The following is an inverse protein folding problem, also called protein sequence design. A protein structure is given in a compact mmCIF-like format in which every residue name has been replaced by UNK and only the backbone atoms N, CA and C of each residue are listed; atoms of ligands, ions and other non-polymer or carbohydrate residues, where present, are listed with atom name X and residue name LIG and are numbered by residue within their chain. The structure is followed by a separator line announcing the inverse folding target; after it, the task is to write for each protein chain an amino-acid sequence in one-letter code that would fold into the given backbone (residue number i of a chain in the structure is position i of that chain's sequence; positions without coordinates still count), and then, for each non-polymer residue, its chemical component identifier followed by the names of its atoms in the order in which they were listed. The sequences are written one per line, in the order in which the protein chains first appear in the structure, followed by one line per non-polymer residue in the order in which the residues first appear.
data_IF_845056955170
#
_entry.id   IF_845056955170
#
_cell.length_a   1.000
_cell.length_b   1.000
_cell.length_c   1.000
_cell.angle_alpha   90.00
_cell.angle_beta   90.00
_cell.angle_gamma   90.00
#
_symmetry.space_group_name_H-M   'P 1'
#
loop_
_entity.id
_entity.type
_entity.pdbx_description
1 polymer ?
#
# COMPACT_ATOMS: atom_id res chain seq x y z
N UNK A 1 -8.18 -21.37 15.43
CA UNK A 1 -8.31 -21.06 14.01
C UNK A 1 -9.82 -20.56 14.02
N UNK A 2 -10.79 -20.33 13.87
CA UNK A 2 -11.76 -20.20 13.45
C UNK A 2 -12.11 -18.60 13.30
N UNK A 3 -11.41 -17.53 15.06
CA UNK A 3 -11.24 -16.23 14.75
C UNK A 3 -10.09 -15.56 13.80
N UNK A 4 -8.64 -16.61 13.44
CA UNK A 4 -8.07 -16.12 12.83
C UNK A 4 -8.04 -16.43 11.69
N UNK A 5 -9.28 -17.24 10.81
CA UNK A 5 -9.76 -17.00 9.64
C UNK A 5 -10.88 -15.72 9.46
N UNK A 6 -11.64 -15.70 10.59
CA UNK A 6 -12.35 -14.30 10.31
C UNK A 6 -11.71 -13.13 10.47
N UNK A 7 -10.37 -12.74 11.30
CA UNK A 7 -9.89 -11.57 11.19
C UNK A 7 -9.33 -12.04 9.76
N UNK A 8 -8.69 -13.03 8.76
CA UNK A 8 -8.13 -12.59 7.53
C UNK A 8 -9.18 -12.42 6.67
N UNK A 9 -10.41 -12.75 6.67
CA UNK A 9 -11.39 -12.42 6.34
C UNK A 9 -11.44 -10.87 5.78
N UNK A 10 -11.37 -10.47 6.69
CA UNK A 10 -11.55 -9.14 7.27
C UNK A 10 -10.33 -8.26 6.70
N UNK A 11 -9.35 -9.04 6.56
CA UNK A 11 -7.99 -8.27 6.93
C UNK A 11 -8.01 -7.89 4.54
N UNK A 12 -8.29 -9.29 4.48
CA UNK A 12 -8.14 -9.54 2.85
C UNK A 12 -9.27 -8.08 1.91
N UNK A 13 -10.29 -7.82 2.83
CA UNK A 13 -11.58 -6.72 2.42
C UNK A 13 -10.89 -5.20 2.81
N UNK A 14 -10.84 -5.22 3.73
CA UNK A 14 -10.37 -4.31 4.75
C UNK A 14 -9.07 -3.09 4.02
N UNK A 15 -8.17 -4.14 3.56
CA UNK A 15 -6.62 -3.81 2.71
C UNK A 15 -6.97 -3.92 0.91
N UNK A 16 -7.31 -4.58 0.62
CA UNK A 16 -7.56 -4.70 -0.74
C UNK A 16 -8.87 -3.77 -1.59
N UNK A 17 -9.72 -3.49 -0.78
CA UNK A 17 -10.84 -2.36 -1.20
C UNK A 17 -10.37 -1.09 -1.50
N UNK A 18 -9.87 -0.69 -0.15
CA UNK A 18 -8.81 0.91 -0.16
C UNK A 18 -8.48 1.09 -1.33
N UNK A 19 -7.12 0.27 -1.51
CA UNK A 19 -6.06 -0.12 -2.60
C UNK A 19 -6.45 -0.52 -3.72
N UNK A 20 -7.42 -1.17 -3.73
CA UNK A 20 -7.82 -1.43 -5.24
C UNK A 20 -8.83 0.07 -5.86
N UNK A 21 -9.38 0.62 -4.73
CA UNK A 21 -9.98 1.68 -5.37
C UNK A 21 -9.27 3.21 -5.46
N UNK A 22 -8.16 3.38 -4.54
CA UNK A 22 -7.57 4.56 -4.74
C UNK A 22 -6.48 3.77 -6.16
N UNK A 23 -5.69 2.65 -6.55
CA UNK A 23 -5.36 2.48 -7.72
C UNK A 23 -6.11 2.96 -8.95
N UNK A 24 -7.57 2.50 -9.12
CA UNK A 24 -8.51 2.66 -9.83
C UNK A 24 -8.71 3.94 -10.25
N UNK A 25 -8.69 4.91 -8.66
CA UNK A 25 -8.67 6.30 -9.12
C UNK A 25 -7.66 7.23 -9.92
N UNK A 26 -6.53 6.63 -9.27
CA UNK A 26 -4.94 7.68 -9.90
C UNK A 26 -5.24 7.00 -11.51
N UNK A 27 -5.10 5.73 -11.52
CA UNK A 27 -5.06 5.53 -12.91
C UNK A 27 -6.08 6.09 -14.29
N UNK A 28 -7.50 6.54 -13.31
CA UNK A 28 -8.41 7.25 -14.06
C UNK A 28 -8.21 8.34 -14.47
N UNK A 29 -7.47 9.43 -13.29
CA UNK A 29 -7.21 10.66 -13.24
C UNK A 29 -5.61 10.75 -14.45
N UNK A 30 -4.90 9.73 -14.25
CA UNK A 30 -4.10 10.20 -15.11
C UNK A 30 -4.13 9.70 -16.59
N UNK A 31 -4.90 9.03 -17.10
CA UNK A 31 -5.64 8.86 -17.70
C UNK A 31 -6.27 10.59 -18.56
N UNK A 32 -7.38 10.77 -17.50
CA UNK A 32 -8.06 11.73 -17.95
C UNK A 32 -7.60 13.08 -18.48
N UNK A 33 -6.09 13.18 -17.69
CA UNK A 33 -5.37 14.71 -17.70
C UNK A 33 -3.93 14.26 -18.04
N UNK A 34 -4.11 14.83 -19.77
CA UNK A 34 -2.95 14.54 -20.07
C UNK A 34 -2.25 16.09 -20.36
N UNK A 35 -2.59 16.80 -19.12
CA UNK A 35 -1.60 18.36 -18.89
C UNK A 35 -1.51 18.61 -16.97
N UNK A 36 -1.22 17.76 -16.23
CA UNK A 36 -0.70 18.09 -15.16
C UNK A 36 0.83 18.57 -15.36
N UNK A 37 1.21 19.76 -14.19
CA UNK A 37 2.11 20.40 -13.73
C UNK A 37 3.46 19.34 -13.87
N UNK A 38 4.54 19.61 -14.22
CA UNK A 38 5.66 18.73 -13.72
C UNK A 38 5.94 19.02 -12.51
N UNK A 39 5.53 19.71 -11.65
CA UNK A 39 5.66 19.86 -10.17
C UNK A 39 5.21 18.75 -9.47
N UNK A 40 3.88 18.16 -9.92
CA UNK A 40 2.83 17.07 -9.12
C UNK A 40 3.96 15.93 -9.46
N UNK A 41 4.70 15.23 -10.42
CA UNK A 41 5.23 14.35 -10.76
C UNK A 41 6.50 13.63 -9.68
N UNK A 42 6.83 14.41 -8.57
CA UNK A 42 7.70 13.67 -7.91
C UNK A 42 7.21 12.63 -7.19
N UNK A 43 7.94 11.47 -7.36
CA UNK A 43 8.33 10.37 -6.91
C UNK A 43 7.78 9.72 -5.72
N UNK A 44 8.50 11.07 -4.40
CA UNK A 44 7.75 10.72 -3.40
C UNK A 44 6.66 11.21 -3.00
N UNK A 45 5.27 11.84 -3.68
CA UNK A 45 4.26 12.36 -3.75
C UNK A 45 3.33 11.08 -4.17
N UNK A 46 3.77 10.20 -5.41
CA UNK A 46 2.20 8.75 -5.79
C UNK A 46 2.90 8.19 -4.76
N UNK A 47 4.44 7.80 -4.24
CA UNK A 47 4.24 6.73 -3.25
C UNK A 47 3.61 6.55 -1.90
N UNK A 48 3.41 8.00 -1.63
CA UNK A 48 2.51 8.45 -0.26
C UNK A 48 1.13 8.48 -0.70
N UNK A 49 0.57 8.55 -1.74
CA UNK A 49 -0.79 8.79 -2.29
C UNK A 49 -0.91 7.06 -2.36
N UNK A 50 -0.48 6.31 -2.16
CA UNK A 50 -0.62 4.92 -2.65
C UNK A 50 -0.29 3.99 -0.85
N UNK A 51 1.09 4.25 -0.24
CA UNK A 51 0.91 3.92 0.62
C UNK A 51 0.54 4.35 1.83
N UNK A 52 -0.33 6.00 2.04
CA UNK A 52 -1.00 5.88 2.76
C UNK A 52 -2.59 5.43 3.33
N UNK A 53 -3.08 4.93 2.45
CA UNK A 53 -4.05 4.07 1.96
C UNK A 53 -3.98 3.04 2.26
N UNK A 54 -2.75 2.00 2.39
CA UNK A 54 -2.25 0.63 2.57
C UNK A 54 -2.06 0.81 3.67
N UNK A 55 -1.88 1.80 4.41
CA UNK A 55 -1.30 1.79 5.75
C UNK A 55 -2.84 1.86 6.64
N UNK A 56 -3.47 3.37 6.56
CA UNK A 56 -4.68 3.22 7.13
C UNK A 56 -5.57 1.96 6.84
N UNK A 57 -5.99 1.57 5.40
CA UNK A 57 -6.59 -0.20 5.51
C UNK A 57 -6.13 -1.06 6.86
N UNK A 58 -4.77 -0.83 6.71
CA UNK A 58 -3.77 -1.85 7.52
C UNK A 58 -4.08 -1.31 9.29
N UNK A 59 -4.68 -0.24 9.44
CA UNK A 59 -4.59 0.03 10.76
C UNK A 59 -6.19 -0.19 11.23
N UNK A 60 -7.12 0.13 10.21
CA UNK A 60 -8.54 -0.33 10.30
C UNK A 60 -8.53 -1.99 10.21
N UNK A 61 -8.09 -3.09 10.08
CA UNK A 61 -7.97 -3.74 9.83
C UNK A 61 -7.63 -4.78 11.44
N UNK A 62 -6.05 -3.75 12.28
CA UNK A 62 -6.16 -4.23 13.18
C UNK A 62 -7.19 -3.97 14.16
N UNK A 63 -8.08 -2.33 14.02
CA UNK A 63 -9.10 -1.94 14.80
C UNK A 63 -10.29 -3.09 14.72
N UNK A 64 -10.14 -3.64 13.81
CA UNK A 64 -11.72 -4.71 13.46
C UNK A 64 -11.21 -5.99 14.47
N UNK A 65 -10.12 -6.73 13.90
CA UNK A 65 -9.66 -7.86 14.62
C UNK A 65 -9.88 -7.84 16.40
N UNK A 66 -9.51 -7.11 16.61
CA UNK A 66 -10.10 -6.57 18.52
C UNK A 66 -11.59 -6.31 18.44
N UNK A 67 -11.97 -5.70 17.19
CA UNK A 67 -14.05 -5.84 17.65
C UNK A 67 -14.21 -4.64 17.87
N UNK A 68 -13.18 -3.71 17.42
CA UNK A 68 -13.45 -2.04 17.70
C UNK A 68 -14.72 -1.72 17.03
N UNK A 69 -15.33 -2.17 16.08
CA UNK A 69 -16.09 -1.86 15.15
C UNK A 69 -17.37 -1.80 15.26
N UNK A 70 -17.25 -3.08 15.80
CA UNK A 70 -19.15 -3.47 16.94
C UNK A 70 -18.85 -2.54 18.27
N UNK A 71 -18.30 -2.29 18.45
CA UNK A 71 -18.56 -1.94 19.70
C UNK A 71 -18.21 0.29 19.59
N UNK A 72 -18.01 0.14 18.32
CA UNK A 72 -17.92 1.87 18.57
C UNK A 72 -18.27 1.79 16.89
N UNK A 73 -19.33 1.92 16.20
CA UNK A 73 -19.69 2.40 15.11
C UNK A 73 -19.16 4.04 14.47
N UNK A 74 -19.12 4.70 15.28
CA UNK A 74 -18.22 5.96 14.98
C UNK A 74 -16.94 6.17 14.47
N UNK A 75 -16.08 4.85 14.71
CA UNK A 75 -14.73 4.50 14.02
C UNK A 75 -14.73 4.49 12.61
N UNK A 76 -16.20 3.41 12.08
CA UNK A 76 -16.30 3.17 11.03
C UNK A 76 -16.67 4.77 10.24
N UNK A 77 -17.41 5.20 10.60
CA UNK A 77 -18.22 6.43 9.88
C UNK A 77 -16.95 7.48 9.47
N UNK A 78 -15.76 7.66 10.73
CA UNK A 78 -14.57 8.66 9.91
C UNK A 78 -13.04 7.98 9.25
N UNK A 79 -13.64 7.05 9.20
CA UNK A 79 -12.80 5.71 8.06
C UNK A 79 -13.20 5.69 6.70
N UNK A 80 -14.18 5.64 6.63
CA UNK A 80 -15.23 5.84 5.23
C UNK A 80 -15.19 7.67 4.67
N UNK A 81 -15.25 8.09 6.15
CA UNK A 81 -15.61 9.64 5.49
C UNK A 81 -13.65 10.18 5.29
N UNK A 82 -12.87 9.63 5.41
CA UNK A 82 -11.22 9.74 5.41
C UNK A 82 -11.35 9.17 4.13
N UNK A 83 -11.24 8.00 3.91
CA UNK A 83 -11.26 7.17 2.29
C UNK A 83 -12.23 8.11 1.34
N UNK A 84 -13.45 8.93 1.80
CA UNK A 84 -14.34 9.04 0.73
C UNK A 84 -13.84 10.52 0.49
N UNK A 85 -13.22 11.56 1.50
CA UNK A 85 -12.26 12.48 0.84
C UNK A 85 -11.11 12.06 0.43
N UNK A 86 -10.47 11.23 0.44
CA UNK A 86 -9.18 10.62 0.02
C UNK A 86 -9.88 10.53 -1.62
N UNK A 87 -10.46 10.04 -2.07
CA UNK A 87 -11.18 9.47 -3.46
C UNK A 87 -11.54 10.72 -3.92
N UNK A 88 -12.30 12.08 -3.76
CA UNK A 88 -12.90 13.25 -3.89
C UNK A 88 -11.70 14.12 -4.09
N UNK A 89 -10.58 13.78 -3.14
CA UNK A 89 -9.35 14.90 -2.76
C UNK A 89 -9.29 15.16 -5.03
N UNK A 90 -8.51 14.15 -5.62
CA UNK A 90 -8.21 14.10 -7.15
C UNK A 90 -9.11 14.78 -7.99
N UNK A 91 -10.38 14.54 -8.12
CA UNK A 91 -11.61 15.12 -9.02
C UNK A 91 -11.79 16.74 -8.58
N UNK A 92 -11.81 16.91 -7.34
CA UNK A 92 -11.86 18.16 -5.92
C UNK A 92 -10.43 19.16 -7.03
N UNK A 93 -9.41 18.53 -6.74
CA UNK A 93 -8.61 19.77 -6.53
C UNK A 93 -8.13 20.02 -8.14
N UNK A 94 -7.99 18.99 -9.11
CA UNK A 94 -7.97 18.92 -10.31
C UNK A 94 -8.75 19.62 -11.34
N UNK A 95 -10.02 19.08 -11.08
CA UNK A 95 -11.27 19.14 -11.74
C UNK A 95 -12.07 21.12 -11.59
N UNK A 96 -12.01 21.62 -10.24
CA UNK A 96 -12.61 22.46 -9.85
C UNK A 96 -11.41 24.05 -10.45
N UNK A 97 -10.08 23.42 -10.31
CA UNK A 97 -9.57 24.69 -10.72
C UNK A 97 -8.59 25.10 -9.36
N UNK A 98 -9.62 24.96 -8.33
CA UNK A 98 -9.80 25.98 -7.07
C UNK A 98 -8.84 25.53 -6.13
N UNK A 99 -7.48 26.15 -5.58
CA UNK A 99 -6.41 25.11 -4.62
C UNK A 99 -7.19 25.87 -3.57
N UNK A 100 -7.84 26.88 -3.26
CA UNK A 100 -8.25 26.96 -1.73
C UNK A 100 -9.16 25.43 -1.33
N UNK A 101 -10.05 25.13 -2.20
CA UNK A 101 -11.18 23.68 -1.86
C UNK A 101 -10.19 22.62 -1.37
N UNK A 102 -9.08 22.60 -1.95
CA UNK A 102 -7.97 21.49 -1.85
C UNK A 102 -7.08 21.77 -0.25
N UNK A 103 -7.03 22.81 -0.01
CA UNK A 103 -6.50 22.70 1.22
C UNK A 103 -8.14 22.66 2.45
N UNK A 104 -9.11 22.90 2.04
CA UNK A 104 -10.22 22.86 2.85
C UNK A 104 -10.32 21.46 3.31
N UNK A 105 -10.36 20.79 2.22
CA UNK A 105 -10.57 18.97 2.10
C UNK A 105 -9.22 18.47 3.07
N UNK A 106 -8.16 19.54 2.59
CA UNK A 106 -6.83 18.45 3.11
C UNK A 106 -7.40 18.69 4.45
N UNK A 107 -7.29 19.65 5.49
CA UNK A 107 -7.65 20.06 6.97
C UNK A 107 -8.81 19.00 7.13
N UNK A 108 -9.85 18.79 6.66
CA UNK A 108 -10.90 17.86 6.44
C UNK A 108 -9.88 16.10 6.92
N UNK A 109 -9.49 16.14 5.98
CA UNK A 109 -8.82 14.95 5.97
C UNK A 109 -7.77 14.72 7.41
N UNK A 110 -6.55 16.06 7.66
CA UNK A 110 -6.17 15.51 8.84
C UNK A 110 -7.28 15.58 10.34
N UNK A 111 -8.31 16.10 9.91
CA UNK A 111 -9.51 15.99 11.20
C UNK A 111 -9.96 14.97 11.16
N UNK A 112 -10.39 14.51 9.85
CA UNK A 112 -10.85 12.90 10.16
C UNK A 112 -9.35 11.78 10.69
N UNK A 113 -8.42 12.10 10.02
CA UNK A 113 -7.33 11.25 11.00
C UNK A 113 -6.85 11.40 12.05
N UNK A 114 -7.23 12.80 12.46
CA UNK A 114 -7.18 12.81 14.36
C UNK A 114 -7.73 12.23 15.03
N UNK A 115 -9.34 12.05 14.46
CA UNK A 115 -10.62 11.70 14.81
C UNK A 115 -10.25 9.99 14.76
N UNK A 116 -9.81 9.45 14.09
CA UNK A 116 -9.76 7.87 13.74
C UNK A 116 -8.06 7.53 14.89
N UNK A 117 -7.18 8.64 14.31
CA UNK A 117 -6.16 8.31 15.88
C UNK A 117 -6.62 8.06 17.26
N UNK A 118 -7.76 9.06 17.90
CA UNK A 118 -7.96 9.07 19.14
C UNK A 118 -8.90 7.58 19.60
N UNK A 119 -9.50 7.07 18.24
CA UNK A 119 -10.53 6.11 18.73
C UNK A 119 -9.95 5.00 18.67
N UNK A 120 -8.87 4.14 17.36
CA UNK A 120 -7.74 3.35 16.96
C UNK A 120 -7.11 3.64 18.74
N UNK A 121 -6.29 3.99 19.01
CA UNK A 121 -5.17 4.43 20.27
C UNK A 121 -6.15 3.65 21.58
N UNK A 122 -7.57 3.98 21.66
CA UNK A 122 -8.00 3.69 22.86
C UNK A 122 -8.57 2.15 22.79
N UNK A 123 -8.65 1.41 21.74
CA UNK A 123 -8.87 0.05 21.48
C UNK A 123 -7.68 -0.25 21.21
N UNK A 124 -6.74 -0.37 20.34
CA UNK A 124 -5.24 -0.76 19.49
C UNK A 124 -4.21 0.64 20.71
N UNK A 125 -3.22 0.61 20.75
CA UNK A 125 -2.34 1.48 21.12
C UNK A 125 -1.16 1.21 19.15
N UNK A 126 -1.37 -0.23 18.85
CA UNK A 126 -0.28 0.02 18.23
C UNK A 126 -1.22 0.24 16.96
N UNK A 127 -2.46 0.33 16.77
CA UNK A 127 -3.18 0.84 15.13
C UNK A 127 -2.97 2.65 15.56
N UNK A 128 -3.05 3.23 16.82
CA UNK A 128 -3.28 4.78 16.84
C UNK A 128 -1.59 5.05 16.73
N UNK A 129 -0.44 4.83 16.92
CA UNK A 129 0.57 5.20 16.36
C UNK A 129 0.97 5.00 15.25
N UNK A 130 0.29 4.04 14.57
CA UNK A 130 0.92 3.59 12.97
C UNK A 130 -0.10 5.13 12.18
N UNK A 131 -1.06 4.94 12.88
CA UNK A 131 -1.92 6.43 12.26
C UNK A 131 -1.27 7.64 12.55
N UNK A 132 -0.70 7.62 13.87
CA UNK A 132 0.56 9.06 13.71
C UNK A 132 1.21 9.29 13.31
N UNK A 133 2.24 7.69 12.89
CA UNK A 133 3.32 8.13 11.72
C UNK A 133 2.75 7.90 10.52
N UNK A 134 1.42 8.24 9.48
CA UNK A 134 0.84 8.59 8.69
C UNK A 134 0.74 10.39 9.04
N UNK A 135 0.04 10.68 10.20
CA UNK A 135 -0.06 12.47 9.81
C UNK A 135 1.01 12.97 10.19
N UNK A 136 1.88 12.44 10.56
CA UNK A 136 3.45 13.25 10.82
C UNK A 136 3.51 13.21 9.24
N UNK A 137 3.79 12.27 8.34
CA UNK A 137 4.24 12.19 7.05
C UNK A 137 3.29 13.01 6.22
N UNK A 138 1.79 13.35 6.42
CA UNK A 138 1.06 14.02 5.81
C UNK A 138 1.66 15.78 6.08
N UNK A 139 1.88 16.01 7.38
CA UNK A 139 2.01 17.13 7.97
C UNK A 139 3.43 17.61 7.09
N UNK A 140 4.50 16.89 6.55
CA UNK A 140 5.71 16.76 6.20
C UNK A 140 5.42 17.62 4.60
N UNK A 141 4.69 16.99 4.42
CA UNK A 141 4.00 17.04 2.75
C UNK A 141 3.05 18.02 2.80
N UNK A 142 2.81 18.78 3.96
CA UNK A 142 1.83 20.13 3.73
C UNK A 142 2.98 21.21 3.82
N UNK A 143 4.13 20.58 4.55
CA UNK A 143 4.91 21.71 5.25
C UNK A 143 6.07 22.44 3.48
N UNK A 144 6.22 22.08 2.23
CA UNK A 144 6.83 22.93 1.49
C UNK A 144 6.93 24.22 1.39
N UNK A 145 5.68 24.99 1.34
CA UNK A 145 5.94 26.04 0.96
C UNK A 145 5.85 27.28 2.26
N UNK A 146 5.75 26.98 3.41
CA UNK A 146 5.92 27.97 4.16
C UNK A 146 7.54 28.30 4.69
N UNK A 147 9.06 27.32 3.86
CA UNK A 147 9.76 27.47 4.69
C UNK A 147 10.52 28.06 2.82
N UNK A 148 10.04 28.11 1.84
CA UNK A 148 11.01 28.90 0.83
C UNK A 148 10.09 30.96 0.82
N UNK A 149 9.00 31.02 1.79
CA UNK A 149 8.08 32.09 1.72
C UNK A 149 9.14 32.85 3.17
N UNK A 150 9.55 31.98 3.62
CA UNK A 150 10.99 32.41 5.06
C UNK A 150 11.96 32.73 4.32
N UNK A 151 12.58 32.13 3.28
CA UNK A 151 13.77 32.05 2.87
C UNK A 151 13.72 33.39 2.21
N UNK A 152 12.72 33.69 0.96
CA UNK A 152 12.62 35.11 0.33
C UNK A 152 12.30 36.01 1.07
N UNK A 153 11.82 36.52 2.57
CA UNK A 153 11.81 37.08 3.24
C UNK A 153 13.08 36.90 3.97
N UNK A 154 13.48 36.25 4.24
CA UNK A 154 14.89 36.72 5.18
C UNK A 154 16.16 36.53 4.57
N UNK A 155 15.96 37.36 2.64
CA UNK A 155 17.13 38.02 1.91
C UNK A 155 17.13 39.39 2.06
N UNK A 156 16.53 40.14 2.99
CA UNK A 156 16.17 41.37 3.28
C UNK A 156 16.86 42.46 4.37
N UNK A 157 17.37 41.63 5.10
CA UNK A 157 17.66 42.00 6.75
C UNK A 157 19.27 41.91 7.06
N UNK A 158 19.88 43.17 6.98
CA UNK A 158 21.46 42.78 7.35
C UNK A 158 21.29 42.68 8.92
N UNK A 159 21.92 41.85 9.43
CA UNK A 159 22.49 40.83 10.49
C UNK A 159 22.88 41.82 11.30
N UNK A 160 22.17 42.41 12.81
CA UNK A 160 22.75 42.19 13.86
C UNK A 160 23.76 41.13 14.77
N UNK A 161 24.87 41.45 15.36
CA UNK A 161 25.56 40.26 15.74
C UNK A 161 25.00 40.44 17.08
N UNK A 162 24.86 39.05 17.85
CA UNK A 162 24.23 38.98 19.19
C UNK A 162 24.77 37.72 19.52
N UNK A 163 25.63 37.56 20.65
CA UNK A 163 26.91 36.79 21.58
C UNK A 163 26.22 35.36 21.73
N UNK A 164 26.98 34.16 21.93
CA UNK A 164 26.66 33.08 21.92
C UNK A 164 26.88 32.66 23.48
N UNK A 165 25.66 32.22 24.08
CA UNK A 165 25.41 31.59 25.48
C UNK A 165 25.45 30.10 25.29
N UNK A 166 26.63 29.60 25.69
CA UNK A 166 26.75 27.85 26.10
C UNK A 166 25.72 27.68 27.90
N UNK A 167 25.16 26.67 27.12
CA UNK A 167 24.62 26.14 28.52
C UNK A 167 24.79 24.56 28.31
N UNK A 168 25.51 24.27 29.79
CA UNK A 168 26.16 22.85 29.58
C UNK A 168 25.16 22.00 30.86
N UNK A 169 24.67 21.06 30.14
CA UNK A 169 23.62 20.12 30.84
C UNK A 169 24.21 18.64 30.92
N UNK A 170 25.20 18.54 32.32
CA UNK A 170 25.07 17.29 32.29
C UNK A 170 23.98 17.15 33.73
N UNK A 171 23.91 16.11 34.14
CA UNK A 171 23.29 15.23 34.49
C UNK A 171 22.69 13.79 34.53
N UNK A 172 23.13 13.00 35.27
CA UNK A 172 22.76 11.69 35.90
C UNK A 172 21.67 11.54 36.36
N UNK A 173 20.49 10.69 35.73
CA UNK A 173 19.66 10.14 36.70
C UNK A 173 19.53 8.50 36.49
N UNK A 174 19.98 7.60 37.59
CA UNK A 174 19.68 6.25 38.00
C UNK A 174 18.41 4.91 37.58
N UNK A 175 19.11 4.57 37.21
CA UNK A 175 18.52 2.46 37.41
C UNK A 175 17.47 2.47 38.35
N UNK A 176 16.49 1.93 37.99
CA UNK A 176 15.04 1.84 39.22
C UNK A 176 14.76 0.65 38.55
N UNK A 177 15.81 -0.78 39.15
CA UNK A 177 14.91 -2.32 38.55
C UNK A 177 13.83 -2.36 39.44
N UNK A 178 12.59 -2.47 39.70
CA UNK A 178 11.46 -3.10 39.93
C UNK A 178 11.15 -4.32 39.67
N UNK A 179 11.31 -5.62 39.69
CA UNK A 179 10.57 -6.96 39.95
C UNK A 179 9.56 -7.15 40.66
N UNK A 180 8.60 -6.60 39.57
CA UNK A 180 7.03 -7.47 40.38
C UNK A 180 6.55 -8.74 39.75
N UNK A 181 6.76 -9.94 40.52
CA UNK A 181 6.48 -11.16 39.61
C UNK A 181 4.68 -11.28 39.68
N UNK A 182 3.95 -11.25 38.49
CA UNK A 182 3.22 -12.09 38.29
C UNK A 182 3.23 -13.03 37.95
N UNK A 183 2.91 -14.61 38.67
CA UNK A 183 3.13 -15.46 38.54
C UNK A 183 1.08 -15.43 37.75
N UNK A 184 1.29 -15.48 36.45
CA UNK A 184 0.41 -16.04 35.29
C UNK A 184 0.78 -16.91 34.56
N UNK A 185 0.29 -18.44 35.23
CA UNK A 185 0.16 -19.89 34.70
C UNK A 185 0.09 -19.43 33.06
N UNK A 186 1.08 -20.08 32.09
CA UNK A 186 1.65 -20.97 31.44
C UNK A 186 0.61 -22.03 30.38
N UNK A 187 0.24 -20.79 29.80
CA UNK A 187 -0.66 -20.78 28.42
C UNK A 187 -0.54 -20.39 27.32
N UNK A 188 0.54 -18.93 27.15
CA UNK A 188 0.53 -17.75 26.36
C UNK A 188 2.01 -18.25 25.19
N UNK A 189 3.13 -18.57 25.79
CA UNK A 189 4.25 -19.06 25.02
C UNK A 189 4.08 -19.49 23.40
N UNK A 190 3.03 -21.12 23.54
CA UNK A 190 3.31 -21.75 22.68
C UNK A 190 2.07 -21.35 21.42
N UNK A 191 1.77 -20.26 22.01
CA UNK A 191 0.85 -19.34 20.65
C UNK A 191 1.46 -18.36 19.74
N UNK A 192 2.41 -17.61 20.83
CA UNK A 192 3.37 -16.73 20.04
C UNK A 192 4.67 -17.57 19.45
N UNK A 193 4.95 -18.52 19.75
CA UNK A 193 5.96 -19.15 18.97
C UNK A 193 5.14 -19.44 17.04
N UNK A 194 4.08 -20.34 17.68
CA UNK A 194 3.31 -20.44 15.88
C UNK A 194 3.53 -18.94 15.19
N UNK A 195 2.78 -17.99 16.11
CA UNK A 195 2.92 -16.25 15.06
C UNK A 195 4.11 -16.22 14.83
N UNK A 196 5.45 -16.11 15.47
CA UNK A 196 6.88 -15.40 15.14
C UNK A 196 6.94 -16.68 13.79
N UNK A 197 6.68 -18.11 14.02
CA UNK A 197 7.13 -18.75 12.61
C UNK A 197 6.28 -18.34 10.97
N UNK A 198 4.79 -17.99 11.76
CA UNK A 198 4.09 -17.26 10.46
C UNK A 198 4.53 -16.16 10.02
N UNK A 199 4.78 -15.31 10.94
CA UNK A 199 5.69 -13.71 10.47
C UNK A 199 6.84 -13.98 9.58
N UNK A 200 7.67 -14.63 9.81
CA UNK A 200 9.02 -15.05 9.38
C UNK A 200 9.08 -15.78 8.01
N UNK A 201 7.52 -16.48 8.14
CA UNK A 201 7.49 -17.11 6.50
C UNK A 201 6.69 -16.07 5.72
N UNK A 202 6.03 -14.97 6.38
CA UNK A 202 4.50 -14.00 5.21
C UNK A 202 6.13 -13.49 4.96
N UNK A 203 7.26 -12.65 5.72
CA UNK A 203 8.37 -11.89 4.76
C UNK A 203 8.55 -12.40 4.29
N UNK A 204 9.31 -13.89 4.17
CA UNK A 204 10.17 -14.44 2.72
C UNK A 204 8.74 -14.72 1.73
N UNK A 205 7.55 -14.62 1.62
CA UNK A 205 6.35 -15.14 0.66
C UNK A 205 6.37 -13.31 0.22
N UNK A 206 6.46 -12.54 1.06
CA UNK A 206 6.49 -11.00 0.52
C UNK A 206 7.49 -10.73 -0.05
N UNK A 207 8.57 -10.74 0.46
CA UNK A 207 9.91 -10.21 -0.22
C UNK A 207 10.49 -10.79 -1.59
N UNK A 208 10.58 -12.35 -1.40
CA UNK A 208 10.78 -12.56 -2.36
C UNK A 208 10.12 -12.22 -4.00
N UNK A 209 8.80 -12.39 -4.34
CA UNK A 209 8.30 -11.62 -5.52
C UNK A 209 8.68 -10.19 -5.65
N UNK A 210 8.46 -9.36 -4.46
CA UNK A 210 8.67 -8.27 -4.36
C UNK A 210 9.87 -7.78 -5.22
N UNK A 211 10.75 -7.92 -4.56
CA UNK A 211 12.38 -8.44 -4.87
C UNK A 211 12.77 -8.38 -6.31
N UNK A 212 12.28 -10.12 -6.75
CA UNK A 212 12.24 -10.52 -7.93
C UNK A 212 11.52 -9.53 -9.30
N UNK A 213 10.15 -8.84 -8.63
CA UNK A 213 9.63 -7.46 -9.38
C UNK A 213 10.78 -6.09 -9.48
N UNK A 214 11.14 -6.25 -8.32
CA UNK A 214 12.11 -4.76 -8.42
C UNK A 214 13.09 -5.36 -8.89
N UNK A 215 13.95 -6.09 -9.13
CA UNK A 215 14.82 -5.97 -9.71
C UNK A 215 14.87 -6.37 -11.67
N UNK A 216 13.45 -6.80 -11.98
CA UNK A 216 12.79 -6.37 -13.12
C UNK A 216 13.35 -5.34 -13.42
N UNK A 217 12.21 -4.51 -12.93
CA UNK A 217 12.00 -3.53 -12.82
C UNK A 217 13.51 -2.54 -12.95
N UNK A 218 14.22 -2.67 -12.19
CA UNK A 218 15.63 -2.30 -12.59
C UNK A 218 16.15 -2.69 -13.57
N UNK A 219 16.15 -3.52 -13.86
CA UNK A 219 17.00 -4.10 -15.15
C UNK A 219 16.19 -3.47 -16.81
N UNK A 220 14.67 -3.14 -16.47
CA UNK A 220 14.54 -2.40 -17.57
C UNK A 220 14.90 -1.38 -17.59
N UNK A 221 14.95 -0.60 -16.80
CA UNK A 221 15.62 1.29 -16.31
C UNK A 221 16.91 1.07 -16.83
N UNK A 222 17.57 0.52 -16.86
CA UNK A 222 18.77 0.65 -17.09
C UNK A 222 19.07 -0.09 -18.65
N UNK A 223 18.30 -1.17 -19.18
CA UNK A 223 17.91 -1.72 -20.43
C UNK A 223 17.60 -0.63 -21.40
N UNK A 224 16.65 0.39 -20.98
CA UNK A 224 16.34 1.15 -21.93
C UNK A 224 16.01 2.58 -21.65
N UNK A 225 17.30 3.27 -22.32
CA UNK A 225 17.23 4.70 -22.14
C UNK A 225 16.45 5.39 -23.41
N UNK A 226 15.41 4.77 -23.86
CA UNK A 226 14.05 5.20 -24.82
C UNK A 226 13.17 5.15 -24.99
N UNK A 227 12.69 4.93 -23.91
CA UNK A 227 10.96 4.71 -23.93
C UNK A 227 10.34 5.42 -23.48
N UNK A 228 9.04 5.58 -24.20
CA UNK A 228 7.72 6.78 -23.73
C UNK A 228 7.84 7.13 -22.21
N UNK A 229 7.55 8.60 -21.88
CA UNK A 229 7.64 8.90 -20.67
C UNK A 229 6.13 8.54 -20.32
N UNK A 230 5.30 7.77 -21.00
CA UNK A 230 3.92 7.72 -20.04
C UNK A 230 3.76 6.06 -19.64
N UNK A 231 5.06 5.63 -19.76
CA UNK A 231 4.80 4.27 -18.92
C UNK A 231 5.93 4.30 -18.04
N UNK A 232 6.83 5.43 -17.46
CA UNK A 232 7.42 5.63 -16.42
C UNK A 232 6.75 6.85 -15.55
N UNK A 233 5.24 6.08 -15.54
CA UNK A 233 4.74 6.73 -14.32
C UNK A 233 4.44 5.38 -13.16
N UNK A 234 4.91 6.04 -12.33
CA UNK A 234 5.13 5.16 -10.98
C UNK A 234 3.86 4.37 -10.42
N UNK A 235 2.46 5.25 -10.62
CA UNK A 235 1.35 4.45 -10.59
C UNK A 235 1.58 3.09 -11.28
N UNK A 236 2.24 3.28 -12.49
CA UNK A 236 1.70 1.93 -13.05
C UNK A 236 3.38 1.08 -12.10
N UNK A 237 4.28 1.08 -12.34
CA UNK A 237 5.38 0.82 -11.06
C UNK A 237 5.00 0.53 -10.00
N UNK A 238 4.19 0.93 -8.97
CA UNK A 238 3.87 0.90 -7.62
C UNK A 238 2.64 -0.39 -8.12
N UNK A 239 1.65 -0.47 -9.23
CA UNK A 239 0.67 -1.35 -8.83
C UNK A 239 1.41 -2.75 -9.62
N UNK A 240 2.18 -3.20 -9.91
CA UNK A 240 2.64 -4.11 -10.97
C UNK A 240 4.17 -4.41 -9.52
N UNK A 241 3.92 -3.91 -8.55
CA UNK A 241 4.92 -3.91 -7.75
C UNK A 241 4.28 -5.18 -6.37
N UNK A 242 2.99 -3.83 -6.13
CA UNK A 242 2.08 -4.46 -5.34
C UNK A 242 0.86 -5.77 -5.82
N UNK A 243 0.87 -5.73 -6.88
CA UNK A 243 -0.37 -6.90 -7.39
C UNK A 243 0.83 -8.20 -7.14
N UNK A 244 2.12 -8.32 -7.18
CA UNK A 244 2.90 -9.72 -6.97
C UNK A 244 2.92 -10.02 -5.37
N UNK A 245 3.44 -8.81 -4.88
CA UNK A 245 3.18 -8.72 -3.34
C UNK A 245 2.10 -9.23 -2.36
N UNK A 246 0.48 -8.89 -3.01
CA UNK A 246 -0.83 -9.19 -2.84
C UNK A 246 -0.68 -10.92 -3.09
N UNK A 247 0.11 -11.40 -4.14
CA UNK A 247 -0.75 -12.70 -4.72
C UNK A 247 0.66 -13.65 -3.80
N UNK A 248 2.23 -12.94 -3.62
CA UNK A 248 3.06 -14.02 -2.31
C UNK A 248 2.17 -13.85 -1.32
N UNK A 249 1.21 -13.17 -0.73
CA UNK A 249 0.47 -12.58 0.28
C UNK A 249 -0.65 -14.09 0.37
N UNK A 250 -1.55 -14.25 -0.65
CA UNK A 250 -2.12 -15.34 -1.40
C UNK A 250 -1.70 -16.59 -1.00
N UNK A 251 0.02 -17.06 -1.54
CA UNK A 251 0.35 -18.27 -1.47
C UNK A 251 0.92 -18.43 -0.26
N UNK A 252 1.44 -17.36 0.70
CA UNK A 252 1.59 -17.70 1.83
C UNK A 252 0.12 -17.98 2.46
N UNK A 253 -0.94 -17.81 2.79
CA UNK A 253 -2.02 -18.13 3.16
C UNK A 253 -2.47 -19.30 2.76
N UNK A 254 -2.48 -19.66 1.53
CA UNK A 254 -2.24 -21.04 1.52
C UNK A 254 -1.00 -22.34 1.94
N UNK A 255 -0.41 -21.57 2.22
CA UNK A 255 1.19 -22.34 2.81
C UNK A 255 0.76 -22.82 4.05
N UNK A 256 0.25 -21.46 4.92
CA UNK A 256 -0.57 -21.69 6.70
C UNK A 256 -1.67 -22.62 6.89
N UNK A 257 -2.69 -22.44 5.99
CA UNK A 257 -3.55 -23.60 5.87
C UNK A 257 -3.35 -24.92 5.36
N UNK A 258 -1.58 -25.52 5.18
CA UNK A 258 -1.39 -26.59 4.71
C UNK A 258 -1.59 -27.05 3.54
N UNK A 259 -1.88 -26.12 2.46
CA UNK A 259 -2.54 -26.63 0.94
C UNK A 259 -1.42 -27.19 0.22
N UNK A 260 -0.42 -26.64 0.70
CA UNK A 260 0.94 -27.24 -0.44
C UNK A 260 1.21 -29.06 -0.16
N UNK A 261 0.92 -29.63 1.12
CA UNK A 261 1.11 -30.52 1.12
C UNK A 261 -0.30 -31.50 0.25
N UNK A 262 -1.59 -30.62 0.17
CA UNK A 262 -2.69 -31.78 -0.55
C UNK A 262 -2.69 -31.24 -1.95
N UNK A 263 -2.22 -29.95 -2.52
CA UNK A 263 -2.55 -29.73 -4.14
C UNK A 263 -0.93 -28.98 -4.18
N UNK A 264 0.03 -29.38 -4.58
CA UNK A 264 1.42 -28.60 -5.36
C UNK A 264 0.84 -28.20 -6.36
N UNK A 265 -0.26 -28.49 -7.61
CA UNK A 265 -0.42 -27.70 -8.78
C UNK A 265 -1.28 -26.32 -8.18
N UNK A 266 -1.57 -26.19 -7.66
CA UNK A 266 -1.65 -24.25 -6.92
C UNK A 266 -0.60 -23.88 -7.18
N UNK A 267 0.46 -23.90 -6.50
CA UNK A 267 2.15 -23.61 -7.25
C UNK A 267 2.28 -23.48 -7.94
N UNK A 268 2.78 -24.50 -9.09
CA UNK A 268 3.09 -24.64 -10.22
C UNK A 268 2.04 -23.21 -10.87
N UNK A 269 0.67 -22.98 -10.77
CA UNK A 269 -0.07 -21.99 -11.54
C UNK A 269 0.41 -20.64 -11.18
N UNK A 270 0.50 -20.54 -9.54
CA UNK A 270 1.39 -19.57 -9.07
C UNK A 270 2.65 -18.74 -9.47
N UNK A 271 3.76 -20.22 -9.49
CA UNK A 271 4.59 -19.65 -10.60
C UNK A 271 5.00 -19.04 -11.99
N UNK A 272 3.73 -19.79 -12.51
CA UNK A 272 3.43 -19.59 -14.14
C UNK A 272 3.04 -18.13 -13.80
N UNK A 273 2.43 -18.09 -12.96
CA UNK A 273 1.63 -16.71 -13.41
C UNK A 273 2.75 -15.34 -13.34
N UNK A 274 3.65 -15.82 -12.10
CA UNK A 274 4.76 -15.11 -11.70
C UNK A 274 5.99 -14.59 -12.86
N UNK A 275 5.90 -15.92 -13.25
CA UNK A 275 6.97 -15.62 -14.54
C UNK A 275 6.75 -15.00 -15.90
N UNK A 276 5.29 -15.29 -15.59
CA UNK A 276 4.46 -14.90 -17.19
C UNK A 276 4.54 -13.36 -16.95
N UNK A 277 4.10 -13.06 -15.32
CA UNK A 277 4.14 -11.06 -15.41
C UNK A 277 5.72 -10.60 -15.32
N UNK A 278 6.60 -11.57 -15.11
CA UNK A 278 7.85 -11.36 -15.24
C UNK A 278 8.22 -11.18 -17.06
N UNK A 279 8.32 -11.81 -17.61
CA UNK A 279 8.13 -11.85 -18.46
C UNK A 279 7.44 -11.04 -19.81
N UNK A 280 6.46 -10.18 -18.90
CA UNK A 280 5.44 -9.68 -19.78
C UNK A 280 6.18 -8.21 -20.22
N UNK A 281 6.86 -7.77 -19.32
CA UNK A 281 8.02 -6.33 -19.38
C UNK A 281 8.81 -6.41 -20.54
N UNK A 282 9.64 -7.19 -20.55
CA UNK A 282 10.88 -7.49 -21.74
C UNK A 282 9.89 -7.96 -22.62
N UNK A 283 8.80 -8.56 -22.80
CA UNK A 283 8.29 -9.00 -24.35
C UNK A 283 7.34 -7.46 -24.66
N UNK A 284 6.49 -7.09 -23.99
CA UNK A 284 6.34 -5.88 -24.20
C UNK A 284 7.17 -4.37 -24.53
N UNK A 285 8.18 -4.32 -23.87
CA UNK A 285 9.28 -3.33 -23.78
C UNK A 285 10.36 -3.44 -24.94
N UNK A 286 10.98 -4.75 -24.77
CA UNK A 286 12.15 -5.13 -25.55
C UNK A 286 12.02 -5.71 -27.04
N UNK A 287 10.83 -6.18 -27.20
CA UNK A 287 10.77 -7.24 -28.43
C UNK A 287 9.72 -5.71 -29.28
N UNK A 288 8.95 -4.82 -29.04
CA UNK A 288 7.87 -3.76 -29.17
C UNK A 288 6.91 -4.68 -29.88
N UNK A 289 6.31 -5.44 -29.40
CA UNK A 289 5.08 -6.32 -30.43
C UNK A 289 4.29 -6.56 -29.42
N UNK A 290 2.95 -5.83 -29.76
CA UNK A 290 1.96 -5.47 -28.34
C UNK A 290 1.15 -7.15 -28.57
N UNK A 291 1.47 -7.39 -29.98
CA UNK A 291 0.39 -9.05 -30.15
C UNK A 291 0.72 -9.99 -29.16
N UNK A 292 2.79 -10.14 -28.86
CA UNK A 292 3.13 -10.91 -28.05
C UNK A 292 2.25 -10.31 -26.76
N UNK A 293 2.55 -9.22 -26.32
CA UNK A 293 1.73 -8.68 -24.94
C UNK A 293 0.46 -9.60 -24.86
N UNK A 294 -0.08 -8.88 -25.91
CA UNK A 294 -1.87 -10.08 -25.59
C UNK A 294 -2.10 -11.36 -25.51
N UNK A 295 -0.79 -12.10 -25.88
CA UNK A 295 -0.97 -13.29 -25.81
C UNK A 295 -0.63 -13.65 -24.46
N UNK A 296 0.24 -13.10 -24.25
CA UNK A 296 0.91 -13.18 -22.64
C UNK A 296 -0.09 -12.77 -21.50
N UNK A 297 -0.79 -12.00 -21.79
CA UNK A 297 -1.69 -10.77 -20.95
C UNK A 297 -2.94 -11.98 -20.69
N UNK A 298 -3.49 -12.91 -21.58
CA UNK A 298 -4.36 -13.86 -21.84
C UNK A 298 -4.01 -15.03 -20.86
N UNK A 299 -2.69 -15.32 -21.15
CA UNK A 299 -2.14 -16.46 -20.95
C UNK A 299 -2.19 -16.24 -19.29
N UNK A 300 -1.81 -14.86 -18.65
CA UNK A 300 -1.37 -14.55 -17.38
C UNK A 300 -3.19 -14.35 -16.72
N UNK A 301 -3.86 -14.05 -17.72
CA UNK A 301 -5.58 -14.20 -16.97
C UNK A 301 -5.79 -15.67 -16.67
N UNK A 302 -5.69 -16.57 -17.32
CA UNK A 302 -5.98 -17.87 -17.83
C UNK A 302 -5.02 -18.71 -16.67
N UNK A 303 -4.04 -18.47 -16.21
CA UNK A 303 -3.52 -18.72 -14.60
C UNK A 303 -4.24 -18.37 -13.47
N UNK A 304 -3.95 -16.81 -13.83
CA UNK A 304 -5.67 -16.30 -12.01
C UNK A 304 -6.33 -16.99 -12.13
N UNK A 305 -7.19 -17.20 -12.99
CA UNK A 305 -8.75 -18.19 -13.43
C UNK A 305 -8.30 -19.50 -12.89
N UNK A 306 -7.79 -20.48 -12.92
CA UNK A 306 -6.56 -21.86 -12.88
C UNK A 306 -6.84 -21.79 -11.46
N UNK A 307 -5.57 -20.17 -10.84
CA UNK A 307 -5.65 -20.08 -9.23
C UNK A 307 -6.66 -20.10 -8.29
N UNK A 308 -7.81 -19.21 -9.16
CA UNK A 308 -9.04 -18.48 -8.21
C UNK A 308 -9.61 -19.98 -7.90
N UNK A 309 -10.08 -20.61 -9.01
CA UNK A 309 -10.36 -22.21 -8.85
C UNK A 309 -9.81 -22.94 -7.56
N UNK A 310 -8.97 -22.85 -7.89
CA UNK A 310 -8.26 -23.97 -6.71
C UNK A 310 -8.27 -23.49 -5.49
N UNK A 311 -8.35 -21.95 -5.23
CA UNK A 311 -8.05 -21.57 -4.20
C UNK A 311 -9.53 -21.13 -3.53
N UNK A 312 -10.40 -21.01 -4.43
CA UNK A 312 -11.79 -20.88 -3.43
C UNK A 312 -12.32 -22.65 -3.10
N UNK A 313 -11.93 -23.10 -3.84
CA UNK A 313 -12.00 -24.75 -2.96
C UNK A 313 -11.31 -24.58 -1.16
N UNK A 314 -10.64 -24.43 -1.54
CA UNK A 314 -9.61 -24.45 -0.03
C UNK A 314 -9.97 -22.98 0.93
N UNK A 315 -9.90 -21.96 0.57
CA UNK A 315 -9.96 -20.58 1.22
C UNK A 315 -10.41 -19.21 0.15
N UNK A 316 -12.00 -19.29 0.36
CA UNK A 316 -12.49 -18.36 -0.68
C UNK A 316 -12.11 -16.62 -0.51
N UNK A 317 -11.11 -16.58 0.43
CA UNK A 317 -10.50 -15.85 0.82
C UNK A 317 -9.39 -15.24 -0.11
N UNK A 318 -8.64 -16.72 0.24
CA UNK A 318 -7.91 -16.45 -1.51
C UNK A 318 -8.26 -15.81 -2.63
N UNK A 319 -8.96 -16.93 -3.49
CA UNK A 319 -9.83 -16.53 -4.27
C UNK A 319 -10.42 -14.88 -4.48
N UNK A 320 -10.68 -14.23 -3.53
CA UNK A 320 -11.14 -12.78 -3.43
C UNK A 320 -10.03 -11.78 -3.97
N UNK A 321 -8.77 -12.19 -3.14
CA UNK A 321 -7.57 -11.23 -3.48
C UNK A 321 -6.98 -11.87 -5.00
N UNK A 322 -7.25 -13.15 -5.56
CA UNK A 322 -6.93 -13.89 -7.16
C UNK A 322 -8.04 -12.94 -7.82
N UNK A 323 -9.27 -12.39 -7.47
CA UNK A 323 -10.37 -11.62 -8.30
C UNK A 323 -9.52 -10.58 -8.48
N UNK A 324 -9.05 -9.62 -7.28
CA UNK A 324 -8.43 -8.42 -7.49
C UNK A 324 -7.30 -8.42 -8.51
N UNK A 325 -6.81 -9.13 -8.66
CA UNK A 325 -5.86 -9.97 -9.87
C UNK A 325 -5.75 -9.57 -10.99
N UNK A 326 -7.15 -10.32 -10.80
CA UNK A 326 -7.42 -10.74 -12.41
C UNK A 326 -8.24 -8.70 -12.87
N UNK A 327 -8.51 -8.42 -12.15
CA UNK A 327 -9.10 -7.28 -12.52
C UNK A 327 -8.33 -6.69 -13.26
N UNK A 328 -7.19 -6.65 -12.27
CA UNK A 328 -5.76 -5.53 -13.25
C UNK A 328 -5.09 -6.48 -14.50
N UNK A 329 -5.40 -7.64 -14.77
CA UNK A 329 -5.09 -8.64 -15.84
C UNK A 329 -6.25 -8.08 -16.83
N UNK A 330 -7.10 -7.85 -16.73
CA UNK A 330 -8.01 -7.58 -17.36
C UNK A 330 -7.86 -5.90 -18.21
N UNK A 331 -7.33 -5.06 -17.45
CA UNK A 331 -7.13 -4.12 -17.65
C UNK A 331 -5.76 -3.96 -18.07
N UNK A 332 -5.03 -5.00 -17.64
CA UNK A 332 -3.28 -4.81 -18.82
C UNK A 332 -3.73 -5.69 -20.24
N UNK A 333 -4.91 -6.21 -20.44
CA UNK A 333 -5.09 -6.64 -21.78
C UNK A 333 -5.92 -5.13 -22.31
N UNK A 334 -6.73 -4.69 -21.81
CA UNK A 334 -7.66 -3.47 -22.41
C UNK A 334 -6.47 -2.37 -22.87
N UNK A 335 -4.96 -1.85 -22.34
CA UNK A 335 -4.16 -1.22 -22.78
C UNK A 335 -3.21 -1.92 -23.78
N UNK A 336 -3.38 -3.35 -23.71
CA UNK A 336 -2.46 -3.82 -25.15
C UNK A 336 -3.51 -3.67 -26.47
N UNK A 337 -4.98 -4.22 -25.90
CA UNK A 337 -5.40 -3.79 -26.85
C UNK A 337 -5.38 -2.30 -27.63
N UNK A 338 -5.72 -1.22 -27.01
CA UNK A 338 -5.61 0.00 -27.18
C UNK A 338 -4.29 0.24 -27.84
N UNK A 339 -3.21 -0.19 -27.64
CA UNK A 339 -2.02 -0.08 -28.01
C UNK A 339 -1.72 -0.57 -29.38
N UNK A 340 -2.06 -1.62 -29.80
CA UNK A 340 -2.54 -2.37 -30.93
C UNK A 340 -3.58 -1.82 -31.61
N UNK A 341 -4.49 -1.08 -31.27
CA UNK A 341 -5.41 -0.47 -32.22
C UNK A 341 -4.85 1.16 -32.80
N UNK A 342 -4.04 1.34 -32.48
CA UNK A 342 -3.05 2.96 -32.11
C UNK A 342 -2.04 3.19 -33.20
#
# INVERSE_FOLDING_TARGET
MATARRGLRSLAIAMVLPLSLHLAAVVFLHVASAKHPTWFRSLALEAVFVGLPALMGFCAWLFWVDGGFHRRPTALAFFLSYLALSLAWDPIVFGLGAPWVGLIVSWAMLGALTACRMIFKEVNPIAGDLVAASMIWALRVMEPETENIRQRGARGEPTVDEPKTNENYENSTKISEDQSGSKTKGRRPRRMATARRGLRSLAIAMVLPLSLHLAAVVFLHVASAKHPTWFRSLALEAVFVGLPALMGFCAWLFWVDGGFHRRPTALAFFLSYLALSLAWDPIVFGLGSPWVGLIVSWAMLGALTACRMIFKEVNPIAGNLVAASMIWAVFVICLNLKLLLW
#
